data_IF_651887496151
#
_entry.id   IF_651887496151
#
_cell.length_a   1.000
_cell.length_b   1.000
_cell.length_c   1.000
_cell.angle_alpha   90.00
_cell.angle_beta   90.00
_cell.angle_gamma   90.00
#
_symmetry.space_group_name_H-M   'P 1'
#
loop_
_entity.id
_entity.type
_entity.pdbx_description
1 polymer ?
#
# COMPACT_ATOMS: atom_id res chain seq x y z
N UNK A 1 7.13 -9.52 7.98
CA UNK A 1 6.41 -8.59 6.99
C UNK A 1 5.62 -7.65 7.40
N UNK A 2 5.99 -6.44 7.73
CA UNK A 2 4.20 -5.51 8.17
C UNK A 2 4.16 -4.25 6.54
N UNK A 3 3.12 -4.20 6.09
CA UNK A 3 2.89 -3.39 4.71
C UNK A 3 2.05 -2.41 5.18
N UNK A 4 2.40 -0.94 5.11
CA UNK A 4 1.95 0.03 5.16
C UNK A 4 1.61 1.07 4.16
N UNK A 5 0.38 0.61 3.67
CA UNK A 5 0.05 1.60 2.72
C UNK A 5 -0.72 2.84 3.00
N UNK A 6 -0.54 4.23 2.16
CA UNK A 6 -1.53 4.87 2.43
C UNK A 6 -2.76 5.04 2.17
N UNK A 7 -3.20 5.85 1.57
CA UNK A 7 -4.75 6.27 1.11
C UNK A 7 -4.79 5.29 0.12
N UNK A 8 -5.64 4.11 0.00
CA UNK A 8 -6.11 3.48 -1.22
C UNK A 8 -7.77 3.34 -1.42
N UNK A 9 -7.53 3.71 -3.23
CA UNK A 9 -9.07 3.38 -3.25
C UNK A 9 -9.42 1.96 -3.42
N UNK A 10 -10.34 2.26 -2.49
CA UNK A 10 -11.18 0.79 -1.75
C UNK A 10 -12.43 1.16 -1.69
N UNK A 11 -13.59 0.44 -1.53
CA UNK A 11 -14.93 0.08 -1.02
C UNK A 11 -15.08 0.84 0.59
N UNK A 12 -13.70 0.99 1.10
CA UNK A 12 -13.65 1.50 2.25
C UNK A 12 -14.39 3.07 2.40
N UNK A 13 -14.58 3.46 1.34
CA UNK A 13 -14.80 5.01 1.68
C UNK A 13 -16.59 5.24 0.91
N UNK A 14 -17.32 3.79 0.78
CA UNK A 14 -18.53 3.72 0.87
C UNK A 14 -19.23 5.23 1.70
N UNK A 15 -19.95 5.66 0.91
CA UNK A 15 -20.93 7.12 1.63
C UNK A 15 -19.93 8.35 2.31
N UNK A 16 -18.50 8.41 1.87
CA UNK A 16 -17.77 9.17 2.06
C UNK A 16 -17.13 9.37 1.32
N UNK A 17 -16.04 11.18 0.85
CA UNK A 17 -15.77 11.57 -0.09
C UNK A 17 -14.42 10.74 0.10
N UNK A 18 -13.82 10.07 -1.60
CA UNK A 18 -12.29 9.72 -2.02
C UNK A 18 -11.22 10.97 -1.56
N UNK A 19 -10.27 11.08 -0.75
CA UNK A 19 -9.26 12.01 -0.70
C UNK A 19 -8.61 11.76 -1.97
N UNK A 20 -8.05 12.78 -2.37
CA UNK A 20 -7.89 13.44 -3.57
C UNK A 20 -6.55 12.94 -3.89
N UNK A 21 -5.59 12.06 -2.87
CA UNK A 21 -4.40 11.71 -3.31
C UNK A 21 -4.41 10.03 -2.88
N UNK A 22 -4.91 9.20 -3.59
CA UNK A 22 -5.08 7.27 -3.82
C UNK A 22 -4.40 6.71 -4.11
N UNK A 23 -3.72 5.47 -3.46
CA UNK A 23 -3.16 4.36 -4.75
C UNK A 23 -4.45 3.66 -5.07
N UNK A 24 -4.74 2.92 -6.89
CA UNK A 24 -5.28 2.16 -7.06
C UNK A 24 -4.93 0.74 -5.87
N UNK A 25 -5.91 0.06 -5.96
CA UNK A 25 -5.18 -1.30 -4.68
C UNK A 25 -4.47 -2.02 -5.69
N UNK A 26 -3.78 -2.19 -7.03
CA UNK A 26 -3.14 -2.96 -7.28
C UNK A 26 -1.75 -2.86 -6.76
N UNK A 27 -1.08 -1.52 -7.20
CA UNK A 27 0.19 -1.48 -6.85
C UNK A 27 0.50 -1.92 -4.92
N UNK A 28 -0.48 -2.13 -4.07
CA UNK A 28 -0.54 -2.39 -2.61
C UNK A 28 -0.52 -4.18 -3.29
N UNK A 29 -1.10 -4.54 -3.97
CA UNK A 29 -0.66 -6.05 -3.97
C UNK A 29 0.28 -6.45 -4.95
N UNK A 30 1.02 -5.96 -5.80
CA UNK A 30 2.00 -6.18 -5.89
C UNK A 30 3.37 -6.08 -5.00
N UNK A 31 3.19 -4.63 -4.34
CA UNK A 31 4.20 -4.97 -2.63
C UNK A 31 3.98 -5.65 -1.97
N UNK A 32 2.86 -7.02 -1.52
CA UNK A 32 2.80 -7.47 -0.96
C UNK A 32 3.58 -9.18 -2.22
N UNK A 33 3.22 -9.03 -2.81
CA UNK A 33 3.90 -9.90 -4.13
C UNK A 33 5.64 -9.87 -4.00
N UNK A 34 5.96 -9.19 -3.92
CA UNK A 34 7.49 -8.28 -3.53
C UNK A 34 7.75 -8.76 -2.58
N UNK A 35 6.74 -8.58 -1.41
CA UNK A 35 7.69 -9.13 -0.42
C UNK A 35 7.68 -10.40 0.56
N UNK A 36 6.91 -11.04 -0.61
CA UNK A 36 6.25 -12.41 -0.28
C UNK A 36 7.70 -13.35 -1.41
N UNK A 37 8.11 -12.73 -2.40
CA UNK A 37 9.33 -13.41 -2.88
C UNK A 37 10.41 -13.31 -2.60
N UNK A 38 10.54 -12.69 -1.62
CA UNK A 38 11.94 -12.19 -0.80
C UNK A 38 12.86 -13.69 -0.90
N UNK A 39 14.00 -14.06 -1.05
CA UNK A 39 15.09 -15.06 -0.63
C UNK A 39 14.68 -15.68 1.03
N UNK A 40 15.16 -17.10 1.14
CA UNK A 40 14.90 -18.16 1.83
C UNK A 40 15.94 -17.14 3.08
N UNK A 41 15.89 -16.55 4.12
CA UNK A 41 16.52 -16.03 5.16
C UNK A 41 16.78 -14.44 5.29
N UNK A 42 15.25 -13.58 4.43
CA UNK A 42 15.43 -12.19 4.28
C UNK A 42 14.19 -12.00 4.82
N UNK A 43 14.52 -11.20 6.23
CA UNK A 43 12.76 -10.80 6.38
C UNK A 43 13.07 -9.49 5.78
N UNK A 44 11.44 -8.92 5.50
CA UNK A 44 11.42 -7.51 4.96
C UNK A 44 10.44 -6.64 6.83
N UNK A 45 10.91 -6.36 7.30
CA UNK A 45 10.57 -5.57 8.49
C UNK A 45 8.92 -5.04 7.86
N UNK A 46 9.43 -3.58 7.61
CA UNK A 46 8.34 -3.08 7.02
C UNK A 46 8.69 -2.67 5.45
N UNK A 47 7.25 -2.26 4.86
CA UNK A 47 7.17 -1.89 3.28
C UNK A 47 5.76 -0.27 3.68
N UNK A 48 6.52 0.44 3.10
CA UNK A 48 5.60 1.87 3.60
C UNK A 48 5.92 2.42 1.83
N UNK A 49 4.37 2.82 1.54
CA UNK A 49 3.82 2.94 -0.06
C UNK A 49 3.01 4.44 0.19
N UNK A 50 2.95 4.92 -0.40
CA UNK A 50 2.07 6.19 -0.26
C UNK A 50 1.78 6.95 -1.94
N UNK A 51 0.71 7.38 -2.11
CA UNK A 51 0.22 8.01 -3.66
C UNK A 51 1.00 9.36 -3.47
N UNK A 52 1.73 9.46 -4.62
CA UNK A 52 2.90 10.50 -4.70
C UNK A 52 2.13 11.66 -4.23
N UNK A 53 2.57 13.20 -4.00
CA UNK A 53 1.87 14.27 -3.30
C UNK A 53 1.17 14.51 -2.75
N UNK A 54 0.91 12.83 -1.52
CA UNK A 54 0.26 12.84 -0.18
C UNK A 54 1.48 13.86 0.84
N UNK A 55 0.59 15.04 1.28
CA UNK A 55 1.29 15.68 2.72
C UNK A 55 2.35 14.69 3.19
N UNK A 56 3.10 14.57 4.14
CA UNK A 56 3.98 14.17 4.98
C UNK A 56 3.06 13.98 6.07
#
# INVERSE_FOLDING_TARGET
TLVNPGMIDTPFWQGAAVPPFVLPPRPVAEAIRFALDQPAGTDLNTLTLRPLGQPA
#
